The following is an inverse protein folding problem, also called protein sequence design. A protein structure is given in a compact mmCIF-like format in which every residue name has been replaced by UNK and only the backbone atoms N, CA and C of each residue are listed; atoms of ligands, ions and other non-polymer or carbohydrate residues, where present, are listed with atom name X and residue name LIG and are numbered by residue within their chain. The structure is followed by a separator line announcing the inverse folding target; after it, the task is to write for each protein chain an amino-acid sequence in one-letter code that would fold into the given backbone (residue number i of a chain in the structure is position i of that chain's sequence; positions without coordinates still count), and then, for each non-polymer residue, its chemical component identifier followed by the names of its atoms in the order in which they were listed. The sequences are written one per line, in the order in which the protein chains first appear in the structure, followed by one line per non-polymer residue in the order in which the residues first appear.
data_IF_614491258529
#
_entry.id   IF_614491258529
#
_cell.length_a   1.000
_cell.length_b   1.000
_cell.length_c   1.000
_cell.angle_alpha   90.00
_cell.angle_beta   90.00
_cell.angle_gamma   90.00
#
_symmetry.space_group_name_H-M   'P 1'
#
loop_
_entity.id
_entity.type
_entity.pdbx_description
1 polymer ?
#
# COMPACT_ATOMS: atom_id res chain seq x y z
N UNK A 1 -10.09 -31.60 -1.83
CA UNK A 1 -8.82 -32.03 -1.44
C UNK A 1 -8.50 -30.86 -0.55
N UNK A 2 -7.98 -31.04 0.55
CA UNK A 2 -7.77 -30.23 1.82
C UNK A 2 -6.19 -29.75 1.02
N UNK A 3 -5.93 -28.48 0.58
CA UNK A 3 -4.54 -28.18 0.35
C UNK A 3 -3.76 -27.74 1.91
N UNK A 4 -2.73 -28.47 1.79
CA UNK A 4 -1.72 -28.35 3.04
C UNK A 4 -0.99 -27.19 2.99
N UNK A 5 -1.22 -25.55 3.65
CA UNK A 5 -1.09 -24.45 3.77
C UNK A 5 0.68 -24.61 4.18
N UNK A 6 1.15 -25.28 4.43
CA UNK A 6 2.84 -25.33 4.52
C UNK A 6 3.31 -25.95 3.30
N UNK A 7 2.44 -26.60 2.59
CA UNK A 7 3.05 -26.77 1.28
C UNK A 7 2.80 -25.90 0.15
N UNK A 8 1.78 -25.14 0.59
CA UNK A 8 1.27 -23.97 -0.88
C UNK A 8 2.07 -22.67 -0.67
N UNK A 9 2.77 -22.46 0.63
CA UNK A 9 3.44 -20.89 0.39
C UNK A 9 4.90 -21.50 0.66
N UNK A 10 5.68 -20.70 0.10
CA UNK A 10 6.93 -20.57 0.01
C UNK A 10 7.34 -19.47 1.02
N UNK A 11 8.54 -19.40 1.28
CA UNK A 11 9.56 -18.32 2.04
C UNK A 11 10.00 -17.74 1.06
N UNK A 12 9.71 -16.44 1.54
CA UNK A 12 10.40 -15.22 0.95
C UNK A 12 12.33 -15.33 0.57
N UNK A 13 12.52 -14.75 -0.30
CA UNK A 13 13.74 -15.23 0.00
C UNK A 13 14.76 -14.47 0.56
N UNK A 14 16.08 -14.50 1.04
CA UNK A 14 16.72 -13.44 1.97
C UNK A 14 17.19 -11.97 0.84
N UNK A 15 17.22 -10.95 1.15
CA UNK A 15 17.61 -10.20 0.34
C UNK A 15 19.42 -9.25 1.20
N UNK A 16 20.01 -9.35 0.85
CA UNK A 16 21.43 -9.22 0.90
C UNK A 16 21.40 -7.51 0.33
N UNK A 17 21.65 -6.65 1.86
CA UNK A 17 21.86 -5.57 1.71
C UNK A 17 22.76 -5.36 3.09
N UNK A 18 24.01 -5.35 2.89
CA UNK A 18 24.94 -5.15 4.07
C UNK A 18 25.20 -3.91 4.32
N UNK A 19 24.88 -2.90 3.27
CA UNK A 19 25.80 -1.82 3.96
C UNK A 19 24.03 -0.44 3.71
N UNK A 20 23.24 -1.13 4.12
CA UNK A 20 21.51 -0.64 4.79
C UNK A 20 22.13 0.63 5.62
N UNK A 21 21.36 1.61 4.52
CA UNK A 21 21.54 2.43 5.97
C UNK A 21 20.46 3.08 6.89
N UNK A 22 19.02 2.47 6.58
CA UNK A 22 17.89 2.87 6.70
C UNK A 22 17.48 3.10 8.30
N UNK A 23 18.42 1.64 9.41
CA UNK A 23 18.52 1.71 10.61
C UNK A 23 18.96 2.41 11.19
N UNK A 24 20.04 3.54 10.55
CA UNK A 24 20.32 4.44 11.74
C UNK A 24 19.90 5.63 11.28
N UNK A 25 19.03 5.95 10.36
CA UNK A 25 18.29 7.28 9.74
C UNK A 25 17.53 7.55 10.71
N UNK A 26 17.18 9.05 11.22
CA UNK A 26 15.88 9.43 11.49
C UNK A 26 15.32 9.95 10.22
N UNK A 27 14.32 10.10 10.37
CA UNK A 27 13.39 11.45 9.34
C UNK A 27 13.50 12.57 9.64
N UNK A 28 14.06 13.63 8.50
CA UNK A 28 14.04 14.64 8.70
C UNK A 28 12.99 15.73 8.14
N UNK A 29 12.22 15.30 7.30
CA UNK A 29 11.27 15.93 6.55
C UNK A 29 10.08 14.83 6.23
N UNK A 30 8.94 15.86 6.24
CA UNK A 30 7.88 15.04 5.31
C UNK A 30 8.47 14.27 3.55
N UNK A 31 7.88 13.56 3.05
CA UNK A 31 7.97 12.80 1.85
C UNK A 31 7.00 13.98 1.40
N UNK A 32 7.06 13.58 0.02
CA UNK A 32 6.11 13.89 -1.29
C UNK A 32 5.16 12.37 -1.43
N UNK A 33 3.68 13.30 -0.67
CA UNK A 33 2.77 12.38 -0.64
C UNK A 33 2.10 11.91 -1.81
N UNK A 34 1.85 11.11 -2.25
CA UNK A 34 0.81 11.15 -3.36
C UNK A 34 -0.61 9.72 -3.00
N UNK A 35 -2.21 10.47 -2.99
CA UNK A 35 -2.96 9.55 -2.53
C UNK A 35 -3.63 8.72 -3.99
N UNK A 36 -3.64 7.56 -3.06
CA UNK A 36 -3.99 6.48 -3.99
C UNK A 36 -5.43 6.30 -4.27
N UNK A 37 -6.41 7.05 -3.17
CA UNK A 37 -7.88 6.74 -2.96
C UNK A 37 -8.60 6.51 -3.96
N UNK A 38 -8.90 7.47 -4.57
CA UNK A 38 -9.55 7.69 -5.86
C UNK A 38 -9.48 6.50 -7.06
N UNK A 39 -8.56 5.58 -7.34
CA UNK A 39 -8.02 4.75 -7.95
C UNK A 39 -8.00 3.49 -6.87
N UNK A 40 -6.95 3.38 -6.42
CA UNK A 40 -6.38 1.68 -5.84
C UNK A 40 -7.52 1.19 -4.62
N UNK A 41 -7.88 2.20 -3.74
CA UNK A 41 -8.76 2.41 -2.67
C UNK A 41 -10.18 2.29 -2.91
N UNK A 42 -10.43 2.70 -4.20
CA UNK A 42 -11.86 2.73 -4.45
C UNK A 42 -12.08 1.25 -5.31
N UNK A 43 -11.64 0.74 -5.69
CA UNK A 43 -10.88 -0.29 -6.41
C UNK A 43 -11.36 -1.32 -5.33
N UNK A 44 -10.79 -1.17 -3.91
CA UNK A 44 -11.14 -2.06 -2.88
C UNK A 44 -12.81 -1.90 -2.24
N UNK A 45 -13.38 -1.24 -2.86
CA UNK A 45 -14.54 -1.25 -1.80
C UNK A 45 -15.75 -2.18 -2.40
N UNK A 46 -16.36 -2.74 -1.64
CA UNK A 46 -17.32 -3.74 -2.09
C UNK A 46 -18.41 -2.61 -2.93
N UNK A 47 -19.29 -1.81 -2.84
CA UNK A 47 -19.54 -0.57 -3.10
C UNK A 47 -18.68 1.05 -3.59
N UNK A 48 -18.48 0.78 -5.50
CA UNK A 48 -17.79 1.77 -5.42
C UNK A 48 -18.03 2.95 -5.38
N UNK A 49 -17.14 4.24 -5.45
CA UNK A 49 -17.19 5.51 -5.12
C UNK A 49 -18.26 5.64 -6.49
N UNK A 50 -19.58 6.54 -6.31
CA UNK A 50 -20.31 7.02 -7.56
C UNK A 50 -19.40 8.33 -7.87
N UNK A 51 -20.00 9.28 -8.52
CA UNK A 51 -19.11 10.25 -9.12
C UNK A 51 -19.42 11.52 -7.96
N UNK A 52 -20.35 12.00 -7.04
CA UNK A 52 -20.43 12.50 -5.78
C UNK A 52 -19.81 11.98 -5.16
N UNK A 53 -19.42 10.90 -4.41
CA UNK A 53 -18.25 10.49 -3.50
C UNK A 53 -16.94 11.14 -4.01
N UNK A 54 -16.81 10.74 -5.06
CA UNK A 54 -15.13 10.74 -5.97
C UNK A 54 -14.81 12.13 -5.88
N UNK A 55 -15.69 13.13 -5.93
CA UNK A 55 -15.88 14.78 -6.09
C UNK A 55 -15.24 15.35 -4.78
N UNK A 56 -16.40 14.82 -3.50
CA UNK A 56 -16.05 15.03 -2.78
C UNK A 56 -14.83 14.39 -1.63
N UNK A 57 -14.11 13.62 -1.85
CA UNK A 57 -13.25 13.01 -1.56
C UNK A 57 -11.87 13.62 -2.32
N UNK A 58 -11.79 14.01 -3.37
CA UNK A 58 -10.78 14.93 -4.29
C UNK A 58 -10.65 16.34 -3.56
N UNK A 59 -12.12 16.65 -3.37
CA UNK A 59 -11.81 18.35 -2.54
C UNK A 59 -11.62 18.06 -1.27
N UNK A 60 -11.18 17.18 -0.85
CA UNK A 60 -10.60 16.78 0.55
C UNK A 60 -9.31 16.39 0.52
N UNK A 61 -8.81 16.26 -0.63
CA UNK A 61 -6.69 16.35 -0.74
C UNK A 61 -6.78 17.00 -1.24
N UNK A 62 -7.00 17.65 -1.91
CA UNK A 62 -6.31 19.12 -2.90
C UNK A 62 -6.50 20.36 -1.92
#
# INVERSE_FOLDING_TARGET
MNVDATRKYRPFPPIQLPDRRWPSRTLAQAPIWCSSDLRDGNQALIEPMDRERKLRFFELLV
#
